data_IF_918712883452
#
_entry.id   IF_918712883452
#
_cell.length_a   1.000
_cell.length_b   1.000
_cell.length_c   1.000
_cell.angle_alpha   90.00
_cell.angle_beta   90.00
_cell.angle_gamma   90.00
#
_symmetry.space_group_name_H-M   'P 1'
#
loop_
_entity.id
_entity.type
_entity.pdbx_description
1 polymer ?
#
# COMPACT_ATOMS: atom_id res chain seq x y z
N UNK A 1 -3.82 42.73 8.91
CA UNK A 1 -3.94 41.54 9.26
C UNK A 1 -2.33 40.91 8.32
N UNK A 2 -1.14 40.92 9.39
CA UNK A 2 -0.13 40.04 8.44
C UNK A 2 -0.45 38.60 8.52
N UNK A 3 -0.38 38.10 7.21
CA UNK A 3 -0.42 36.71 7.01
C UNK A 3 0.67 35.81 6.97
N UNK A 4 0.74 35.42 8.45
CA UNK A 4 1.93 34.34 8.82
C UNK A 4 2.12 33.76 7.24
N UNK A 5 3.34 33.61 6.64
CA UNK A 5 3.68 32.72 5.58
C UNK A 5 4.22 31.62 5.84
N UNK A 6 3.35 30.62 5.85
CA UNK A 6 3.41 29.04 6.78
C UNK A 6 4.86 28.87 5.61
N UNK A 7 5.35 28.11 6.48
CA UNK A 7 6.95 28.25 6.15
C UNK A 7 6.66 27.29 4.72
N UNK A 8 6.78 27.71 3.43
CA UNK A 8 6.67 26.39 2.45
C UNK A 8 8.10 25.72 2.61
N UNK A 9 8.06 24.61 3.11
CA UNK A 9 9.20 23.44 2.86
C UNK A 9 9.06 23.29 1.50
N UNK A 10 10.50 23.32 0.92
CA UNK A 10 10.79 23.17 -0.40
C UNK A 10 9.97 21.97 -1.19
N UNK A 11 9.59 22.90 -2.26
CA UNK A 11 8.24 21.88 -2.87
C UNK A 11 9.02 20.49 -3.06
N UNK A 12 9.20 19.35 -2.52
CA UNK A 12 9.76 17.70 -2.29
C UNK A 12 8.82 17.07 -4.05
N UNK A 13 9.44 16.42 -3.93
CA UNK A 13 8.41 15.38 -5.59
C UNK A 13 7.56 15.38 -5.27
N UNK A 14 6.22 15.11 -5.79
CA UNK A 14 4.45 14.82 -4.81
C UNK A 14 4.75 13.39 -4.56
N UNK A 15 6.00 12.36 -5.26
CA UNK A 15 5.84 11.14 -5.25
C UNK A 15 6.76 10.99 -3.67
N UNK A 16 7.58 11.50 -3.09
CA UNK A 16 8.44 11.92 -1.97
C UNK A 16 7.25 12.38 -0.66
N UNK A 17 6.57 13.08 -0.85
CA UNK A 17 5.31 13.38 -0.18
C UNK A 17 4.56 12.45 0.11
N UNK A 18 4.19 11.74 -0.64
CA UNK A 18 3.29 10.63 -0.66
C UNK A 18 3.59 9.65 0.05
N UNK A 19 4.68 9.46 -0.49
CA UNK A 19 5.56 8.24 0.63
C UNK A 19 5.90 8.50 1.53
N UNK A 20 6.27 9.94 1.84
CA UNK A 20 6.66 10.58 3.22
C UNK A 20 5.45 10.13 4.50
N UNK A 21 3.96 10.12 3.95
CA UNK A 21 3.39 10.63 4.91
C UNK A 21 3.10 9.55 5.78
N UNK A 22 2.24 9.46 6.86
CA UNK A 22 2.15 8.19 7.76
C UNK A 22 0.80 7.50 7.51
N UNK A 23 0.01 7.76 6.60
CA UNK A 23 -0.89 7.44 6.13
C UNK A 23 -0.59 6.06 5.13
N UNK A 24 0.50 6.43 3.92
CA UNK A 24 1.27 5.90 3.65
C UNK A 24 2.28 4.51 4.23
N UNK A 25 2.73 5.10 4.74
CA UNK A 25 3.36 4.22 6.10
C UNK A 25 2.83 2.80 5.97
N UNK A 26 1.86 3.19 7.03
CA UNK A 26 0.54 2.19 7.77
C UNK A 26 0.18 1.29 6.56
N UNK A 27 0.19 1.97 5.53
CA UNK A 27 -0.54 1.05 4.68
C UNK A 27 0.66 0.10 4.01
N UNK A 28 1.41 0.72 3.98
CA UNK A 28 2.83 -0.21 3.37
C UNK A 28 3.07 -1.42 4.70
N UNK A 29 2.85 -1.19 5.93
CA UNK A 29 3.03 -1.67 6.55
C UNK A 29 2.20 -3.20 7.16
N UNK A 30 0.76 -2.80 6.82
CA UNK A 30 -0.30 -3.85 6.54
C UNK A 30 -0.13 -4.71 5.69
N UNK A 31 0.07 -3.89 4.21
CA UNK A 31 0.58 -4.65 3.12
C UNK A 31 1.92 -5.78 3.08
N UNK A 32 2.74 -5.38 3.78
CA UNK A 32 3.78 -6.31 3.86
C UNK A 32 3.39 -7.67 5.19
N UNK A 33 2.23 -7.11 5.95
CA UNK A 33 2.27 -8.05 7.46
C UNK A 33 0.69 -8.83 6.78
N UNK A 34 0.35 -8.55 5.66
CA UNK A 34 -0.61 -9.42 4.55
C UNK A 34 -0.06 -10.48 4.03
N UNK A 35 1.04 -9.88 3.48
CA UNK A 35 1.87 -10.53 2.20
C UNK A 35 2.40 -11.33 2.94
N UNK A 36 3.42 -11.55 4.36
CA UNK A 36 4.13 -12.07 5.17
C UNK A 36 3.30 -13.44 5.40
N UNK A 37 1.87 -12.96 6.04
CA UNK A 37 0.98 -14.03 6.42
C UNK A 37 0.60 -14.68 5.66
N UNK A 38 -0.03 -14.43 4.41
CA UNK A 38 -0.46 -14.91 3.21
C UNK A 38 0.79 -15.73 2.49
N UNK A 39 1.87 -15.83 2.40
CA UNK A 39 3.22 -16.15 2.26
C UNK A 39 3.43 -17.32 3.31
N UNK A 40 3.26 -17.52 4.37
CA UNK A 40 3.50 -18.40 5.40
C UNK A 40 2.09 -19.47 5.12
N UNK A 41 0.67 -18.79 5.20
CA UNK A 41 -0.48 -19.40 5.15
C UNK A 41 -0.01 -20.67 3.45
N UNK A 42 0.30 -19.94 2.66
CA UNK A 42 0.44 -20.90 1.70
C UNK A 42 1.11 -22.07 1.74
N UNK A 43 2.27 -21.60 2.40
CA UNK A 43 3.80 -22.25 2.50
C UNK A 43 3.37 -23.62 3.47
N UNK A 44 2.58 -23.30 4.29
CA UNK A 44 1.59 -24.17 5.47
C UNK A 44 0.83 -25.45 4.85
N UNK A 45 -0.19 -24.47 3.89
CA UNK A 45 -1.72 -25.46 3.60
C UNK A 45 -0.98 -26.12 2.04
N UNK A 46 -0.71 -25.36 1.79
CA UNK A 46 -0.53 -25.57 -0.11
C UNK A 46 0.85 -26.60 -0.11
N UNK A 47 1.45 -26.71 0.35
CA UNK A 47 2.79 -27.67 -0.25
C UNK A 47 3.38 -27.33 -1.34
N UNK A 48 2.83 -26.32 -1.93
CA UNK A 48 3.06 -26.46 -3.75
C UNK A 48 4.43 -26.01 -4.08
N UNK A 49 5.28 -26.92 -4.99
CA UNK A 49 6.29 -26.30 -5.31
C UNK A 49 5.61 -24.74 -6.16
N UNK A 50 6.71 -23.88 -6.05
CA UNK A 50 5.99 -22.26 -6.31
C UNK A 50 6.21 -22.40 -8.16
N UNK A 51 6.36 -23.83 -8.81
CA UNK A 51 6.61 -24.01 -10.55
C UNK A 51 5.32 -23.75 -10.78
N UNK A 52 3.77 -23.80 -9.91
CA UNK A 52 2.93 -23.97 -10.77
C UNK A 52 1.87 -22.44 -10.43
N UNK A 53 3.02 -21.79 -10.06
CA UNK A 53 2.49 -20.12 -10.12
C UNK A 53 3.01 -19.83 -11.43
N UNK A 54 1.99 -19.75 -12.87
CA UNK A 54 2.17 -18.77 -13.99
C UNK A 54 2.54 -17.52 -13.60
N UNK A 55 3.59 -16.82 -14.17
CA UNK A 55 3.97 -15.46 -13.80
C UNK A 55 2.75 -14.73 -14.20
N UNK A 56 1.94 -15.05 -14.84
CA UNK A 56 0.59 -13.77 -15.39
C UNK A 56 0.18 -13.68 -14.41
N UNK A 57 -0.93 -15.67 -13.77
CA UNK A 57 -1.36 -14.70 -12.21
C UNK A 57 -0.87 -14.08 -11.50
N UNK A 58 0.50 -14.15 -11.08
CA UNK A 58 1.14 -13.05 -10.23
C UNK A 58 0.55 -11.78 -10.78
N UNK A 59 1.10 -11.44 -11.68
CA UNK A 59 0.61 -10.11 -11.84
C UNK A 59 -0.53 -9.46 -12.00
N UNK A 60 -1.67 -10.47 -12.70
CA UNK A 60 -3.15 -9.97 -12.34
C UNK A 60 -3.56 -9.99 -10.66
N UNK A 61 -2.58 -10.46 -9.86
CA UNK A 61 -3.16 -10.84 -8.84
C UNK A 61 -2.72 -9.44 -7.85
N UNK A 62 -1.57 -9.40 -8.56
CA UNK A 62 -1.01 -8.03 -7.69
C UNK A 62 -1.75 -6.88 -8.51
N UNK A 63 -2.16 -6.43 -9.55
CA UNK A 63 -2.75 -5.50 -10.04
C UNK A 63 -3.79 -5.62 -9.02
N UNK A 64 -4.99 -6.75 -9.15
CA UNK A 64 -6.39 -6.11 -8.78
C UNK A 64 -6.13 -6.22 -7.19
N UNK A 65 -5.16 -6.75 -6.51
CA UNK A 65 -5.02 -6.69 -5.20
C UNK A 65 -4.47 -5.10 -4.36
N UNK A 66 -3.59 -4.62 -5.40
CA UNK A 66 -3.01 -3.42 -5.30
C UNK A 66 -3.91 -2.12 -5.61
N UNK A 67 -5.20 -2.48 -7.04
CA UNK A 67 -6.08 -1.72 -7.52
C UNK A 67 -7.19 -1.72 -6.26
N UNK A 68 -7.41 -2.89 -5.77
CA UNK A 68 -8.34 -2.76 -3.81
C UNK A 68 -7.93 -2.24 -2.87
N UNK A 69 -6.06 -2.50 -2.77
CA UNK A 69 -5.73 -1.96 -1.15
C UNK A 69 -5.81 -0.52 -1.39
N UNK A 70 -5.26 0.27 -2.79
CA UNK A 70 -5.28 2.38 -2.75
C UNK A 70 -7.04 2.19 -3.18
N UNK A 71 -7.52 1.85 -3.04
CA UNK A 71 -9.38 2.28 -3.49
C UNK A 71 -9.69 1.95 -1.36
N UNK A 72 -9.07 1.11 -0.85
CA UNK A 72 -9.08 1.27 0.84
C UNK A 72 -8.78 2.29 1.12
N UNK A 73 -7.45 2.53 1.37
CA UNK A 73 -6.67 3.12 1.89
C UNK A 73 -6.68 4.80 1.51
N UNK A 74 -7.20 5.14 0.64
CA UNK A 74 -7.56 6.34 -0.11
C UNK A 74 -8.57 6.57 -0.14
N UNK A 75 -9.35 5.85 0.78
CA UNK A 75 -11.05 6.27 0.58
C UNK A 75 -11.16 7.36 1.72
N UNK A 76 -12.32 8.28 2.09
CA UNK A 76 -12.69 9.18 2.74
C UNK A 76 -12.92 8.35 4.03
N UNK A 77 -13.60 7.21 4.42
CA UNK A 77 -13.09 6.74 5.45
C UNK A 77 -11.76 6.44 6.03
N UNK A 78 -10.71 5.81 5.21
CA UNK A 78 -9.55 5.61 5.66
C UNK A 78 -8.76 7.18 5.83
N UNK A 79 -9.67 8.53 5.68
CA UNK A 79 -8.70 9.29 6.31
C UNK A 79 -9.74 9.93 7.84
N UNK A 80 -10.83 9.08 8.48
CA UNK A 80 -11.82 9.70 9.41
C UNK A 80 -12.67 10.88 8.92
N UNK A 81 -12.68 10.88 7.78
CA UNK A 81 -13.95 11.58 6.86
C UNK A 81 -15.31 11.23 6.74
N UNK A 82 -15.99 10.25 7.08
CA UNK A 82 -16.66 9.71 7.44
C UNK A 82 -16.82 9.68 9.09
#
# INVERSE_FOLDING_TARGET
MEFKKLEIEPESNWFVRTIKSKQTKRSILFTLAGALAGFIYFYLTEGKNMDVIQSGDIIQHMLIGGFFGLFITNSPCARNKC
#
